data_IF_490796627145
#
_entry.id   IF_490796627145
#
_cell.length_a   1.000
_cell.length_b   1.000
_cell.length_c   1.000
_cell.angle_alpha   90.00
_cell.angle_beta   90.00
_cell.angle_gamma   90.00
#
_symmetry.space_group_name_H-M   'P 1'
#
loop_
_entity.id
_entity.type
_entity.pdbx_description
1 polymer ?
#
# COMPACT_ATOMS: atom_id res chain seq x y z
N UNK A 1 5.96 3.02 6.22
CA UNK A 1 6.87 1.94 5.38
C UNK A 1 6.03 0.97 4.91
N UNK A 2 5.53 0.72 3.62
CA UNK A 2 4.33 -0.31 3.07
C UNK A 2 5.15 -1.88 3.21
N UNK A 3 4.47 -2.87 3.01
CA UNK A 3 4.60 -4.27 3.15
C UNK A 3 4.95 -4.41 1.43
N UNK A 4 5.93 -5.24 1.10
CA UNK A 4 6.35 -5.76 0.24
C UNK A 4 4.85 -6.56 -1.14
N UNK A 5 4.95 -6.02 -1.92
CA UNK A 5 3.72 -6.92 -2.77
C UNK A 5 3.87 -8.09 -3.30
N UNK A 6 3.10 -9.02 -2.81
CA UNK A 6 3.65 -10.69 -2.63
C UNK A 6 2.34 -11.02 -3.90
N UNK A 7 3.08 -12.10 -4.50
CA UNK A 7 2.47 -12.35 -5.90
C UNK A 7 1.21 -13.32 -5.50
N UNK A 8 1.19 -13.89 -3.94
CA UNK A 8 -0.20 -14.29 -3.61
C UNK A 8 -1.21 -13.36 -3.19
N UNK A 9 -0.94 -12.26 -3.43
CA UNK A 9 -1.99 -10.86 -3.05
C UNK A 9 -3.14 -11.07 -3.92
N UNK A 10 -4.63 -10.65 -3.50
CA UNK A 10 -5.79 -10.75 -4.11
C UNK A 10 -5.70 -9.83 -5.22
N UNK A 11 -4.71 -8.80 -5.33
CA UNK A 11 -4.89 -7.84 -6.68
C UNK A 11 -3.40 -7.81 -7.07
N UNK A 12 -2.54 -8.91 -7.13
CA UNK A 12 -1.52 -9.03 -7.49
C UNK A 12 -1.77 -9.84 -8.97
N UNK A 13 -1.43 -8.57 -10.23
CA UNK A 13 -1.79 -9.39 -11.72
C UNK A 13 -0.29 -9.32 -12.58
N UNK A 14 -0.41 -10.20 -13.60
CA UNK A 14 0.37 -10.05 -14.71
C UNK A 14 -0.16 -9.83 -16.01
N UNK A 15 0.18 -8.50 -16.63
CA UNK A 15 -0.05 -8.08 -17.83
C UNK A 15 -0.33 -8.89 -18.49
N UNK A 16 0.27 -10.38 -18.73
CA UNK A 16 -0.24 -10.97 -19.88
C UNK A 16 -0.52 -12.64 -19.52
N UNK A 17 -1.09 -12.36 -18.77
CA UNK A 17 -2.22 -13.09 -17.73
C UNK A 17 -1.18 -14.25 -17.26
N UNK A 18 0.16 -14.46 -17.29
CA UNK A 18 0.99 -15.34 -17.13
C UNK A 18 0.73 -15.89 -15.67
N UNK A 19 0.30 -15.41 -14.96
CA UNK A 19 0.47 -15.68 -13.48
C UNK A 19 -0.64 -17.33 -13.30
N UNK A 20 -0.31 -17.88 -13.01
CA UNK A 20 -0.53 -19.70 -13.33
C UNK A 20 -0.40 -20.24 -11.39
N UNK A 21 -1.84 -20.04 -10.31
CA UNK A 21 -0.99 -21.23 -9.24
C UNK A 21 -1.65 -22.67 -9.53
N UNK A 22 -0.07 -23.41 -9.06
CA UNK A 22 0.06 -24.68 -9.56
C UNK A 22 -0.19 -25.44 -7.92
N UNK A 23 -0.90 -26.46 -8.00
CA UNK A 23 -0.75 -26.71 -6.39
C UNK A 23 -1.81 -26.16 -5.25
N UNK A 24 -2.14 -27.13 -4.42
CA UNK A 24 -3.22 -26.31 -3.06
C UNK A 24 -4.36 -25.63 -3.90
N UNK A 25 -5.55 -26.04 -3.31
CA UNK A 25 -6.98 -25.69 -3.75
C UNK A 25 -7.19 -23.62 -3.62
N UNK A 26 -6.50 -23.32 -4.39
CA UNK A 26 -6.67 -21.93 -4.68
C UNK A 26 -7.90 -21.66 -5.16
N UNK A 27 -9.25 -22.05 -4.37
CA UNK A 27 -10.44 -22.15 -5.96
C UNK A 27 -11.52 -22.45 -5.04
N UNK A 28 -12.44 -21.54 -4.75
CA UNK A 28 -13.96 -20.88 -4.03
C UNK A 28 -14.10 -21.67 -2.86
N UNK A 29 -15.07 -20.73 -1.95
CA UNK A 29 -15.85 -21.03 -0.93
C UNK A 29 -16.90 -21.34 -1.61
N UNK A 30 -17.36 -22.91 -1.71
CA UNK A 30 -18.19 -23.54 -2.22
C UNK A 30 -18.29 -24.89 -3.21
N UNK A 31 -17.37 -25.12 -4.08
CA UNK A 31 -17.05 -26.33 -4.43
C UNK A 31 -16.88 -27.52 -3.61
N UNK A 32 -17.39 -28.62 -4.53
CA UNK A 32 -17.77 -29.61 -3.56
C UNK A 32 -16.51 -30.30 -3.49
N UNK A 33 -16.51 -31.28 -2.13
CA UNK A 33 -15.53 -32.41 -1.52
C UNK A 33 -15.47 -33.19 -3.05
N UNK A 34 -14.65 -32.98 -3.89
CA UNK A 34 -13.98 -34.16 -4.47
C UNK A 34 -12.98 -34.71 -4.00
N UNK A 35 -12.80 -36.18 -3.96
CA UNK A 35 -11.34 -36.53 -3.56
C UNK A 35 -10.57 -36.62 -4.59
N UNK A 36 -9.39 -35.94 -4.11
CA UNK A 36 -8.01 -35.88 -4.65
C UNK A 36 -7.30 -35.62 -3.76
N UNK A 37 -6.04 -36.74 -4.07
CA UNK A 37 -5.01 -37.07 -3.44
C UNK A 37 -3.94 -36.28 -3.27
N UNK A 38 -3.89 -35.11 -2.45
CA UNK A 38 -3.13 -33.92 -1.79
C UNK A 38 -3.45 -33.81 -0.70
N UNK A 39 -2.04 -34.01 0.34
CA UNK A 39 -1.49 -33.67 1.79
C UNK A 39 -2.02 -32.36 1.75
N UNK A 40 -2.88 -32.35 3.06
CA UNK A 40 -3.29 -30.83 3.70
C UNK A 40 -1.88 -30.10 3.91
N UNK A 41 -1.54 -29.00 2.91
CA UNK A 41 -0.45 -28.10 3.87
C UNK A 41 0.64 -27.77 2.77
N UNK A 42 0.46 -28.21 1.59
CA UNK A 42 1.20 -27.58 0.51
C UNK A 42 0.58 -26.01 -0.07
N UNK A 43 1.50 -24.94 -0.04
CA UNK A 43 1.41 -23.83 -0.56
C UNK A 43 1.32 -23.97 -1.59
N UNK A 44 0.49 -23.09 -2.15
CA UNK A 44 0.14 -22.53 -3.92
C UNK A 44 1.66 -22.43 -4.53
N UNK A 45 2.15 -23.13 -5.22
CA UNK A 45 3.25 -22.57 -6.30
C UNK A 45 2.80 -21.50 -6.99
N UNK A 46 3.03 -20.02 -7.07
CA UNK A 46 2.99 -19.42 -8.34
C UNK A 46 3.73 -19.39 -9.35
N UNK A 47 3.29 -19.87 -10.13
CA UNK A 47 4.54 -19.52 -11.80
C UNK A 47 4.28 -18.57 -12.51
N UNK A 48 5.09 -18.92 -13.83
CA UNK A 48 5.04 -17.66 -14.85
C UNK A 48 5.04 -18.89 -16.13
N UNK A 49 3.30 -18.51 -16.61
CA UNK A 49 3.14 -19.48 -17.91
C UNK A 49 4.56 -19.26 -18.97
N UNK A 50 4.84 -18.20 -19.07
CA UNK A 50 5.42 -17.73 -20.30
C UNK A 50 7.01 -18.35 -20.04
N UNK A 51 7.56 -18.53 -18.89
CA UNK A 51 9.41 -19.12 -18.83
C UNK A 51 9.03 -20.36 -18.05
N UNK A 52 7.81 -20.50 -17.29
CA UNK A 52 7.47 -22.02 -16.54
C UNK A 52 8.49 -21.46 -15.42
N UNK A 53 8.75 -20.59 -14.76
CA UNK A 53 9.94 -20.55 -13.75
C UNK A 53 8.76 -20.07 -12.78
N UNK A 54 9.42 -20.27 -11.35
CA UNK A 54 8.53 -19.53 -9.96
C UNK A 54 8.58 -18.17 -10.60
N UNK A 55 7.25 -17.39 -10.06
CA UNK A 55 6.80 -16.03 -10.28
C UNK A 55 7.93 -15.28 -9.38
N UNK A 56 8.51 -14.02 -10.29
CA UNK A 56 9.63 -13.32 -9.59
C UNK A 56 9.00 -12.24 -8.38
N UNK A 57 7.97 -12.14 -8.34
CA UNK A 57 6.26 -11.15 -7.45
C UNK A 57 7.07 -9.73 -7.99
N UNK A 58 7.01 -8.54 -6.93
CA UNK A 58 7.37 -7.54 -7.21
C UNK A 58 8.19 -6.81 -8.05
N UNK A 59 9.49 -7.57 -8.23
CA UNK A 59 10.35 -7.19 -9.02
C UNK A 59 9.84 -7.43 -10.80
N UNK A 60 8.94 -8.40 -11.13
CA UNK A 60 8.72 -7.97 -12.50
C UNK A 60 7.87 -7.43 -13.41
N UNK A 61 9.07 -7.00 -14.01
CA UNK A 61 8.48 -5.65 -15.39
C UNK A 61 6.60 -5.99 -15.49
N UNK A 62 6.28 -6.89 -16.04
CA UNK A 62 4.81 -7.15 -16.35
C UNK A 62 3.64 -7.10 -14.86
N UNK A 63 4.43 -7.56 -13.46
CA UNK A 63 3.81 -6.96 -12.73
C UNK A 63 3.03 -5.93 -12.62
N UNK A 64 1.93 -5.96 -11.90
CA UNK A 64 0.99 -4.44 -11.19
C UNK A 64 0.11 -4.76 -10.60
N UNK A 65 -0.36 -3.82 -10.03
CA UNK A 65 -1.70 -3.70 -9.08
C UNK A 65 -2.98 -3.96 -9.41
N UNK A 66 -4.18 -4.66 -9.75
CA UNK A 66 -5.39 -4.09 -9.99
C UNK A 66 -5.89 -2.61 -9.14
N UNK A 67 -5.53 -2.24 -8.13
CA UNK A 67 -5.90 -1.08 -7.25
C UNK A 67 -4.77 -0.04 -7.73
N UNK A 68 -3.96 -0.12 -8.67
CA UNK A 68 -2.86 1.01 -8.76
C UNK A 68 -1.82 1.53 -7.48
N UNK A 69 -1.78 0.44 -6.67
CA UNK A 69 -0.91 0.30 -5.56
C UNK A 69 0.49 -0.63 -5.45
N UNK A 70 1.11 -0.80 -6.65
CA UNK A 70 2.28 -1.39 -6.61
C UNK A 70 3.36 -0.16 -6.59
N UNK A 71 4.03 0.11 -5.62
CA UNK A 71 5.35 1.32 -6.29
C UNK A 71 6.61 0.60 -7.12
N UNK A 72 7.40 1.28 -7.10
CA UNK A 72 8.34 0.86 -8.59
C UNK A 72 9.32 -0.06 -7.77
N UNK A 73 9.79 0.41 -6.38
CA UNK A 73 10.39 0.06 -5.31
C UNK A 73 9.74 -1.71 -4.66
N UNK A 74 8.73 -2.11 -5.23
CA UNK A 74 8.13 -3.76 -4.92
C UNK A 74 7.18 -3.15 -4.05
N UNK A 75 7.01 -2.15 -3.29
CA UNK A 75 6.02 -1.79 -1.77
C UNK A 75 4.53 -1.67 -2.61
N UNK A 76 3.75 -1.77 -1.54
CA UNK A 76 2.15 -1.72 -1.75
C UNK A 76 1.96 -0.39 -0.95
N UNK A 77 1.15 0.62 -1.99
CA UNK A 77 1.02 1.54 -1.38
C UNK A 77 -0.36 1.74 -1.11
N UNK A 78 -0.98 0.63 -0.62
CA UNK A 78 -2.80 0.37 0.19
C UNK A 78 -2.50 0.95 1.05
N UNK A 79 -1.77 0.59 2.11
CA UNK A 79 -1.77 1.16 3.70
C UNK A 79 -1.43 3.06 3.71
N UNK A 80 -0.47 3.70 2.51
CA UNK A 80 -0.65 4.56 2.97
C UNK A 80 -2.04 5.44 2.47
N UNK A 81 -2.89 5.18 1.46
CA UNK A 81 -3.86 5.58 1.39
C UNK A 81 -5.10 4.96 2.14
N UNK A 82 -4.87 4.03 2.57
CA UNK A 82 -5.93 3.48 3.91
C UNK A 82 -5.77 4.45 5.39
N UNK A 83 -4.38 4.49 5.64
CA UNK A 83 -4.29 5.51 6.37
C UNK A 83 -4.82 6.52 6.89
N UNK A 84 -5.92 6.72 8.07
CA UNK A 84 -6.28 8.20 8.54
C UNK A 84 -5.64 9.01 7.97
N UNK A 85 -5.99 10.28 7.09
CA UNK A 85 -5.43 11.38 7.31
C UNK A 85 -5.97 12.08 8.33
N UNK A 86 -5.21 12.48 8.75
CA UNK A 86 -5.24 13.39 10.04
C UNK A 86 -5.83 14.63 9.35
N UNK A 87 -7.26 14.96 9.40
CA UNK A 87 -7.96 15.67 9.27
C UNK A 87 -8.23 16.78 10.39
N UNK A 88 -7.04 17.56 10.16
CA UNK A 88 -7.20 18.76 11.14
C UNK A 88 -7.56 19.46 11.00
N UNK A 89 -8.64 20.27 11.84
CA UNK A 89 -9.93 21.71 11.74
C UNK A 89 -8.55 22.63 10.91
N UNK A 90 -8.88 23.35 9.77
CA UNK A 90 -8.51 24.25 9.51
C UNK A 90 -8.64 25.04 10.34
N UNK A 91 -9.72 25.75 11.03
CA UNK A 91 -10.14 26.79 11.95
C UNK A 91 -9.06 26.86 12.88
N UNK A 92 -9.03 25.50 13.67
CA UNK A 92 -8.25 25.22 14.91
C UNK A 92 -6.22 25.37 14.40
N UNK A 93 -5.83 24.94 13.44
CA UNK A 93 -4.78 25.50 12.67
C UNK A 93 -5.04 26.79 12.67
N UNK A 94 -5.55 27.42 12.35
CA UNK A 94 -5.40 28.94 11.62
C UNK A 94 -5.46 29.63 13.50
N UNK A 95 -6.15 29.51 14.49
CA UNK A 95 -6.09 30.09 15.57
C UNK A 95 -5.20 29.84 16.37
N UNK A 96 -4.01 28.50 16.16
CA UNK A 96 -2.74 28.32 16.87
C UNK A 96 -1.78 29.05 16.19
N UNK A 97 -1.64 29.16 14.73
CA UNK A 97 -0.87 30.19 14.42
C UNK A 97 -1.29 31.24 14.22
N UNK A 98 -2.55 32.27 15.13
CA UNK A 98 -2.60 33.64 14.80
C UNK A 98 -2.33 33.63 16.71
N UNK A 99 -2.54 32.84 17.52
CA UNK A 99 -1.75 32.72 18.59
C UNK A 99 -0.16 32.73 18.89
N UNK A 100 0.59 32.46 18.57
CA UNK A 100 1.92 31.68 18.10
C UNK A 100 2.36 33.12 17.42
N UNK A 101 1.71 34.22 16.46
CA UNK A 101 1.48 35.27 15.90
C UNK A 101 1.58 36.31 16.87
N UNK A 102 0.52 36.07 17.91
CA UNK A 102 0.56 37.36 18.84
C UNK A 102 1.31 37.37 19.64
N UNK A 103 2.33 36.49 20.40
CA UNK A 103 3.28 36.13 21.05
C UNK A 103 4.52 36.66 20.81
N UNK A 104 4.47 36.08 19.32
CA UNK A 104 5.62 36.74 18.49
C UNK A 104 5.95 38.06 18.65
N UNK A 105 4.56 38.99 17.99
CA UNK A 105 4.76 40.64 17.86
C UNK A 105 5.04 40.92 19.87
N UNK A 106 4.04 40.19 20.33
CA UNK A 106 4.21 41.12 21.52
C UNK A 106 6.01 40.69 22.27
N UNK A 107 6.59 39.90 22.11
CA UNK A 107 8.29 39.98 21.92
C UNK A 107 9.34 40.78 21.33
N UNK A 108 8.36 40.91 19.77
CA UNK A 108 9.31 41.66 18.75
C UNK A 108 9.25 43.07 19.83
N UNK A 109 8.01 43.50 20.11
CA UNK A 109 7.18 45.14 20.43
C UNK A 109 8.22 45.40 21.54
N UNK A 110 8.44 44.56 22.87
CA UNK A 110 9.40 44.82 24.19
C UNK A 110 10.71 44.79 22.89
N UNK A 111 11.51 44.42 22.33
CA UNK A 111 12.70 44.83 21.91
C UNK A 111 12.85 46.09 20.90
N UNK A 112 11.68 46.52 20.96
CA UNK A 112 11.70 47.87 19.75
C UNK A 112 11.87 47.29 18.22
N UNK A 113 11.45 46.69 17.65
CA UNK A 113 11.91 45.80 16.42
C UNK A 113 10.88 45.96 15.57
N UNK A 114 9.44 46.70 16.51
CA UNK A 114 8.27 46.65 15.67
C UNK A 114 7.41 47.70 15.13
N UNK A 115 7.49 48.70 14.76
CA UNK A 115 7.16 50.03 14.18
C UNK A 115 5.99 49.52 13.31
N UNK A 116 4.80 50.64 14.29
CA UNK A 116 3.55 50.59 13.94
C UNK A 116 3.50 51.19 12.45
N UNK A 117 3.22 50.49 11.44
CA UNK A 117 2.63 51.16 9.93
C UNK A 117 1.72 51.73 9.74
#
# INVERSE_FOLDING_TARGET
MGKPCEPTCPFFRCSNRAMIFKGGRFGKPGLQKGRASGSKMDPPIVLCSMLNDPCQGAKCRYAFCEKRALLPDGTCGLEDRLAPKRVVDIEAEAAKMERSLMQLKGRLKRRGLLEEI
#
